data_IF_171130348346
#
_entry.id   IF_171130348346
#
_cell.length_a   1.000
_cell.length_b   1.000
_cell.length_c   1.000
_cell.angle_alpha   90.00
_cell.angle_beta   90.00
_cell.angle_gamma   90.00
#
_symmetry.space_group_name_H-M   'P 1'
#
loop_
_entity.id
_entity.type
_entity.pdbx_description
1 polymer ?
#
# COMPACT_ATOMS: atom_id res chain seq x y z
N UNK A 1 -4.79 7.32 -20.10
CA UNK A 1 -5.39 7.95 -19.13
C UNK A 1 -5.88 6.66 -17.97
N UNK A 2 -5.26 5.59 -18.34
CA UNK A 2 -5.74 4.39 -17.23
C UNK A 2 -5.06 4.50 -15.99
N UNK A 3 -3.55 4.98 -16.29
CA UNK A 3 -2.64 4.59 -14.87
C UNK A 3 -2.78 5.78 -14.00
N UNK A 4 -3.27 7.24 -14.44
CA UNK A 4 -3.96 8.11 -13.36
C UNK A 4 -5.16 7.48 -12.32
N UNK A 5 -6.13 7.04 -13.06
CA UNK A 5 -7.27 6.27 -12.45
C UNK A 5 -6.84 5.11 -11.62
N UNK A 6 -5.97 4.59 -12.25
CA UNK A 6 -5.40 2.86 -11.15
C UNK A 6 -4.68 3.92 -9.85
N UNK A 7 -4.04 4.97 -10.11
CA UNK A 7 -2.79 5.39 -9.21
C UNK A 7 -3.88 5.97 -7.80
N UNK A 8 -5.46 6.86 -8.69
CA UNK A 8 -5.76 7.38 -7.65
C UNK A 8 -6.75 6.34 -6.71
N UNK A 9 -7.46 4.81 -7.28
CA UNK A 9 -7.82 3.77 -6.43
C UNK A 9 -7.17 3.37 -6.09
N UNK A 10 -5.64 3.19 -6.09
CA UNK A 10 -4.77 2.46 -5.24
C UNK A 10 -4.49 3.25 -4.17
N UNK A 11 -4.71 4.76 -3.89
CA UNK A 11 -4.33 5.65 -3.00
C UNK A 11 -5.33 5.94 -1.94
N UNK A 12 -7.23 5.87 -2.31
CA UNK A 12 -7.96 5.39 -1.80
C UNK A 12 -8.02 4.62 -0.90
N UNK A 13 -7.68 3.40 -1.52
CA UNK A 13 -7.33 2.35 -1.00
C UNK A 13 -6.52 2.41 0.42
N UNK A 14 -5.26 2.58 0.05
CA UNK A 14 -4.54 2.33 1.16
C UNK A 14 -4.35 3.78 2.22
N UNK A 15 -4.99 4.77 1.63
CA UNK A 15 -4.86 5.38 2.54
C UNK A 15 -6.64 5.13 3.73
N UNK A 16 -7.87 4.77 2.93
CA UNK A 16 -9.15 3.96 3.93
C UNK A 16 -8.37 2.70 4.73
N UNK A 17 -7.75 1.87 4.32
CA UNK A 17 -7.20 1.19 4.79
C UNK A 17 -6.43 1.67 6.32
N UNK A 18 -5.20 2.67 6.08
CA UNK A 18 -4.50 3.22 7.27
C UNK A 18 -5.69 3.50 8.22
N UNK A 19 -6.60 4.72 7.57
CA UNK A 19 -7.33 5.05 8.52
C UNK A 19 -8.12 4.12 9.52
N UNK A 20 -8.28 3.19 9.09
CA UNK A 20 -9.16 1.86 9.58
C UNK A 20 -7.86 1.52 10.91
N UNK A 21 -6.81 0.99 10.41
CA UNK A 21 -6.01 0.13 10.99
C UNK A 21 -5.15 0.86 11.97
N UNK A 22 -5.08 2.36 11.56
CA UNK A 22 -3.81 2.80 12.46
C UNK A 22 -4.42 2.96 13.99
N UNK A 23 -5.49 3.46 13.89
CA UNK A 23 -6.12 3.39 15.07
C UNK A 23 -6.24 2.58 16.16
N UNK A 24 -6.48 0.83 15.50
CA UNK A 24 -7.07 -0.10 15.99
C UNK A 24 -4.73 -0.39 16.62
N UNK A 25 -4.29 -0.52 16.21
CA UNK A 25 -3.16 -0.71 16.42
C UNK A 25 -2.15 -0.05 16.68
N UNK A 26 -2.29 1.53 16.92
CA UNK A 26 -1.03 2.21 17.48
C UNK A 26 -2.17 3.57 17.47
N UNK A 27 -1.37 4.81 17.54
CA UNK A 27 -1.75 5.64 17.80
C UNK A 27 -0.74 7.00 16.04
N UNK A 28 -1.74 7.67 15.97
CA UNK A 28 -1.08 8.67 14.68
C UNK A 28 -1.84 9.97 14.52
N UNK A 29 -1.38 11.11 14.05
CA UNK A 29 -2.51 11.77 13.65
C UNK A 29 -2.94 12.04 12.21
N UNK A 30 -4.32 12.76 12.16
CA UNK A 30 -4.50 12.44 11.00
C UNK A 30 -3.77 12.82 9.51
N UNK A 31 -2.89 14.01 9.89
CA UNK A 31 -2.00 14.43 8.67
C UNK A 31 -0.23 13.77 8.94
N UNK A 32 -0.27 12.43 10.10
CA UNK A 32 0.62 11.71 9.82
C UNK A 32 0.19 10.46 8.93
N UNK A 33 -1.27 10.47 9.20
CA UNK A 33 -1.53 9.26 7.96
C UNK A 33 -1.79 9.23 6.73
N UNK A 34 -2.43 10.86 6.35
CA UNK A 34 -2.38 11.68 4.90
C UNK A 34 -0.74 11.33 4.20
N UNK A 35 0.03 11.99 4.64
CA UNK A 35 1.62 11.68 4.44
C UNK A 35 2.17 10.01 4.30
N UNK A 36 2.26 9.59 5.19
CA UNK A 36 2.58 7.94 5.09
C UNK A 36 1.81 6.92 4.31
N UNK A 37 -0.10 7.56 3.58
CA UNK A 37 -0.10 7.12 2.74
C UNK A 37 -0.15 7.30 1.59
N UNK A 38 0.44 9.14 1.36
CA UNK A 38 0.88 9.13 0.47
C UNK A 38 2.49 8.40 -0.49
N UNK A 39 3.20 8.58 0.84
CA UNK A 39 4.74 8.43 0.83
C UNK A 39 4.71 6.45 0.26
N UNK A 40 3.48 5.47 0.93
CA UNK A 40 3.14 4.38 0.01
C UNK A 40 3.07 4.09 -0.98
N UNK A 41 2.06 5.05 -1.22
CA UNK A 41 1.51 4.97 -2.77
C UNK A 41 2.86 5.21 -4.11
N UNK A 42 3.30 6.47 -3.68
CA UNK A 42 4.46 6.71 -4.29
C UNK A 42 5.31 5.97 -4.83
N UNK A 43 6.03 5.19 -3.39
CA UNK A 43 7.18 4.41 -3.36
C UNK A 43 7.00 3.17 -4.56
N UNK A 44 5.45 2.79 -3.67
CA UNK A 44 5.10 1.36 -4.42
C UNK A 44 4.95 1.73 -5.95
N UNK A 45 3.96 2.63 -6.04
CA UNK A 45 3.66 2.66 -7.53
C UNK A 45 5.29 2.41 -8.28
N UNK A 46 6.23 3.59 -8.30
CA UNK A 46 7.66 3.55 -8.69
C UNK A 46 7.97 2.15 -8.56
N UNK A 47 8.60 1.33 -7.56
CA UNK A 47 9.34 0.67 -7.17
C UNK A 47 9.04 -0.50 -7.59
N UNK A 48 7.73 -0.92 -7.41
CA UNK A 48 6.81 -2.35 -7.45
C UNK A 48 6.17 -2.16 -9.00
N UNK A 49 5.07 -1.15 -9.55
CA UNK A 49 4.24 -1.55 -10.43
C UNK A 49 5.45 -1.43 -11.76
N UNK A 50 6.05 -0.03 -11.66
CA UNK A 50 6.73 0.05 -12.81
C UNK A 50 8.18 -0.80 -13.09
N UNK A 51 8.52 -1.40 -11.80
CA UNK A 51 10.34 -1.51 -12.38
C UNK A 51 9.64 -3.65 -11.97
N UNK A 52 9.24 -3.76 -10.74
CA UNK A 52 9.23 -5.43 -10.07
C UNK A 52 7.77 -5.68 -10.97
N UNK A 53 6.56 -5.42 -11.07
CA UNK A 53 5.18 -6.31 -11.94
C UNK A 53 5.39 -6.30 -13.45
N UNK A 54 6.54 -5.73 -14.33
CA UNK A 54 6.31 -5.54 -15.74
C UNK A 54 7.77 -7.12 -16.11
N UNK A 55 8.83 -6.97 -15.06
CA UNK A 55 10.04 -7.37 -15.12
C UNK A 55 9.47 -8.78 -14.68
N UNK A 56 9.42 -9.09 -13.20
CA UNK A 56 9.01 -10.78 -12.68
C UNK A 56 7.36 -10.73 -12.48
N UNK A 57 6.73 -10.46 -12.78
CA UNK A 57 5.24 -10.47 -12.76
C UNK A 57 4.29 -10.34 -11.45
N UNK A 58 3.24 -11.10 -11.24
CA UNK A 58 2.36 -10.87 -10.37
C UNK A 58 2.76 -11.01 -8.97
N UNK A 59 3.42 -12.28 -8.70
CA UNK A 59 3.89 -13.06 -6.94
C UNK A 59 4.74 -12.53 -6.87
N UNK A 60 6.00 -12.34 -7.93
CA UNK A 60 6.96 -11.31 -7.22
C UNK A 60 7.01 -10.18 -7.16
N UNK A 61 6.25 -9.04 -7.58
CA UNK A 61 5.54 -8.06 -7.22
C UNK A 61 5.13 -8.12 -5.77
N UNK A 62 4.10 -8.93 -5.67
CA UNK A 62 3.27 -9.36 -4.79
C UNK A 62 4.34 -9.11 -3.34
N UNK A 63 5.17 -10.48 -3.50
CA UNK A 63 6.14 -10.37 -2.23
C UNK A 63 7.11 -9.15 -1.92
N UNK A 64 7.37 -8.50 -2.78
CA UNK A 64 8.10 -6.92 -2.85
C UNK A 64 7.42 -6.22 -2.33
N UNK A 65 5.76 -5.88 -2.76
CA UNK A 65 5.30 -5.11 -2.13
C UNK A 65 4.90 -4.84 -0.83
N UNK A 66 4.68 -6.22 -0.47
CA UNK A 66 4.82 -6.63 1.34
C UNK A 66 6.11 -5.86 1.65
N UNK A 67 7.37 -6.48 1.56
CA UNK A 67 8.65 -6.18 1.73
C UNK A 67 8.54 -4.67 2.18
N UNK A 68 8.31 -3.99 0.74
CA UNK A 68 8.49 -2.38 1.17
C UNK A 68 7.29 -1.78 1.53
N UNK A 69 6.43 -1.94 1.26
CA UNK A 69 5.58 -1.57 2.49
C UNK A 69 5.81 -1.63 3.96
N UNK A 70 6.12 -2.57 3.92
CA UNK A 70 6.79 -3.23 5.75
C UNK A 70 8.02 -2.19 6.47
N UNK A 71 9.00 -1.92 5.10
CA UNK A 71 10.40 -1.28 5.22
C UNK A 71 9.66 0.14 5.46
N UNK A 72 8.69 0.90 4.77
CA UNK A 72 8.17 2.25 4.71
C UNK A 72 7.35 2.52 5.86
N UNK A 73 6.82 1.50 6.23
CA UNK A 73 5.68 1.66 7.46
C UNK A 73 6.56 2.09 8.44
N UNK A 74 7.38 1.13 9.31
CA UNK A 74 8.80 0.64 9.53
C UNK A 74 9.32 1.98 9.96
N UNK A 75 9.91 2.76 8.37
CA UNK A 75 10.83 3.78 8.96
C UNK A 75 9.58 5.24 8.85
N UNK A 76 8.53 5.04 8.79
CA UNK A 76 7.53 6.33 9.08
C UNK A 76 7.29 6.66 10.86
N UNK A 77 7.52 5.38 11.28
CA UNK A 77 7.26 4.80 12.72
C UNK A 77 8.32 5.63 13.39
N UNK A 78 9.31 5.35 12.91
CA UNK A 78 11.20 6.03 13.33
C UNK A 78 11.23 7.86 12.80
N UNK A 79 10.30 7.82 11.48
CA UNK A 79 10.74 9.40 11.67
C UNK A 79 10.01 10.61 11.76
N UNK A 80 8.61 10.13 11.93
CA UNK A 80 7.28 11.07 12.29
C UNK A 80 7.07 10.91 13.81
N UNK A 81 7.30 11.73 14.79
CA UNK A 81 7.38 11.67 16.23
C UNK A 81 5.42 11.83 16.75
N UNK A 82 5.11 10.61 17.42
CA UNK A 82 4.05 10.08 17.98
C UNK A 82 3.07 9.47 16.96
N UNK A 83 3.49 8.99 15.82
CA UNK A 83 3.17 8.39 14.95
C UNK A 83 3.70 6.82 15.80
N UNK A 84 2.91 5.80 16.47
CA UNK A 84 3.55 4.38 16.90
C UNK A 84 3.10 3.63 16.72
N UNK A 85 2.74 2.55 16.14
CA UNK A 85 2.42 1.00 15.97
C UNK A 85 3.00 0.23 17.04
N UNK A 86 2.31 -0.84 17.27
CA UNK A 86 2.88 -2.20 17.90
C UNK A 86 3.39 -2.89 17.05
N UNK A 87 4.31 -3.51 17.41
CA UNK A 87 5.19 -4.23 16.77
C UNK A 87 4.23 -5.62 15.47
N UNK A 88 2.97 -6.09 16.42
CA UNK A 88 2.59 -6.85 15.34
C UNK A 88 1.83 -5.88 14.63
N UNK A 89 1.34 -4.64 14.76
CA UNK A 89 0.45 -3.95 14.13
C UNK A 89 1.05 -3.57 12.84
N UNK A 90 2.63 -3.41 13.23
CA UNK A 90 3.33 -2.83 11.71
C UNK A 90 3.16 -4.04 10.80
N UNK A 91 3.35 -5.12 11.29
CA UNK A 91 3.08 -6.79 10.29
C UNK A 91 1.83 -6.84 9.60
N UNK A 92 0.66 -6.46 10.48
CA UNK A 92 -0.75 -6.80 10.09
C UNK A 92 -1.26 -5.56 9.00
N UNK A 93 -0.97 -3.92 9.08
CA UNK A 93 -0.64 -3.68 8.11
C UNK A 93 -0.05 -3.41 6.94
N UNK A 94 1.41 -3.60 7.31
CA UNK A 94 1.52 -4.40 5.85
C UNK A 94 1.46 -5.76 5.05
N UNK A 95 0.53 -6.33 5.36
CA UNK A 95 -0.25 -7.56 4.98
C UNK A 95 -1.44 -7.31 4.60
N UNK A 96 -2.22 -6.65 5.45
CA UNK A 96 -3.79 -6.03 4.69
C UNK A 96 -3.57 -5.22 3.71
N UNK A 97 -2.45 -3.97 3.73
CA UNK A 97 -2.18 -3.37 2.56
C UNK A 97 -1.51 -4.31 1.45
N UNK A 98 -0.97 -5.22 1.23
CA UNK A 98 -0.36 -6.26 -0.14
C UNK A 98 -1.60 -6.88 -0.28
N UNK A 99 -2.89 -7.39 0.83
CA UNK A 99 -3.70 -8.31 0.09
C UNK A 99 -4.68 -7.43 -0.01
N UNK A 100 -4.86 -6.15 -0.23
CA UNK A 100 -5.67 -4.91 -0.71
C UNK A 100 -5.18 -5.11 -2.25
N UNK A 101 -3.59 -4.65 -2.35
CA UNK A 101 -3.09 -4.72 -3.45
C UNK A 101 -3.26 -5.97 -4.92
N UNK A 102 -3.23 -7.33 -3.92
CA UNK A 102 -3.27 -8.35 -4.88
C UNK A 102 -4.83 -8.35 -5.03
N UNK A 103 -6.03 -8.08 -4.04
CA UNK A 103 -7.41 -7.53 -4.73
C UNK A 103 -7.88 -6.28 -6.20
N UNK A 104 -7.52 -5.74 -5.74
CA UNK A 104 -7.16 -4.36 -6.77
C UNK A 104 -6.33 -4.78 -8.48
N UNK A 105 -5.16 -5.71 -8.40
CA UNK A 105 -4.84 -6.00 -9.25
C UNK A 105 -5.74 -7.25 -9.83
N UNK A 106 -6.36 -8.51 -9.14
CA UNK A 106 -7.53 -9.00 -9.47
C UNK A 106 -8.48 -8.44 -10.25
N UNK A 107 -8.92 -7.42 -9.92
CA UNK A 107 -9.80 -6.19 -9.92
C UNK A 107 -9.56 -5.90 -11.19
N UNK A 108 -8.34 -5.10 -11.87
CA UNK A 108 -8.44 -4.52 -12.86
C UNK A 108 -7.57 -5.60 -13.86
N UNK A 109 -7.77 -6.64 -13.53
CA UNK A 109 -7.30 -8.30 -14.37
C UNK A 109 -9.01 -8.28 -15.51
N UNK A 110 -9.97 -8.28 -14.19
CA UNK A 110 -11.14 -8.88 -14.36
C UNK A 110 -11.93 -7.75 -15.19
N UNK A 111 -11.78 -6.01 -15.27
CA UNK A 111 -12.36 -5.43 -16.17
C UNK A 111 -11.50 -4.61 -17.01
N UNK A 112 -10.39 -5.67 -17.32
CA UNK A 112 -9.45 -5.53 -18.69
C UNK A 112 -9.60 -6.51 -19.78
N UNK A 113 -10.50 -7.83 -19.33
CA UNK A 113 -10.72 -8.90 -19.74
C UNK A 113 -11.81 -8.04 -20.62
N UNK A 114 -11.94 -8.53 -22.41
CA UNK A 114 -12.67 -8.22 -23.17
C UNK A 114 -14.33 -9.11 -22.76
N UNK A 115 -15.47 -8.34 -22.38
CA UNK A 115 -16.36 -9.24 -22.35
C UNK A 115 -16.71 -10.22 -23.22
N UNK A 116 -16.57 -11.60 -23.19
CA UNK A 116 -17.21 -12.64 -23.85
C UNK A 116 -18.51 -12.75 -24.01
#
# INVERSE_FOLDING_TARGET
MKNLTNLILKAAMIWLLLGLLIPVFGSGTWSQTLITGLTLVLLSYVAIDLWVLPKYGNIAALIAEFGLLALVIWGMTEALPQFRLTDSGYWIIALALTAGEWFFHQYLLATKAPHK
#
